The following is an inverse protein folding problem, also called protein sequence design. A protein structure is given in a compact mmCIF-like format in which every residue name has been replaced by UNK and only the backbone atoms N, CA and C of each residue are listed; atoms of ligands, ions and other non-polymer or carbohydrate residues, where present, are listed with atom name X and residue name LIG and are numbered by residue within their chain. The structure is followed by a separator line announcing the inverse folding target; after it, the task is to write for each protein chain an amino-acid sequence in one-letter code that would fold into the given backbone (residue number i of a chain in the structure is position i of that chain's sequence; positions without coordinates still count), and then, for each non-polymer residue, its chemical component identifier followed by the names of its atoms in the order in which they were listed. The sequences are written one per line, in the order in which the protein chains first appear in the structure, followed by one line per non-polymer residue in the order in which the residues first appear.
data_IF_589051733840
#
_entry.id   IF_589051733840
#
_cell.length_a   1.000
_cell.length_b   1.000
_cell.length_c   1.000
_cell.angle_alpha   90.00
_cell.angle_beta   90.00
_cell.angle_gamma   90.00
#
_symmetry.space_group_name_H-M   'P 1'
#
loop_
_entity.id
_entity.type
_entity.pdbx_description
1 polymer ?
#
# COMPACT_ATOMS: atom_id res chain seq x y z
N UNK A 1 12.91 -5.26 -23.49
CA UNK A 1 12.12 -5.72 -22.56
C UNK A 1 10.81 -4.62 -22.60
N UNK A 2 9.41 -5.06 -23.16
CA UNK A 2 8.17 -4.13 -22.89
C UNK A 2 7.38 -4.71 -21.59
N UNK A 3 6.78 -3.36 -21.16
CA UNK A 3 5.91 -3.98 -19.53
C UNK A 3 4.12 -3.42 -20.29
N UNK A 4 3.72 -4.28 -20.09
CA UNK A 4 2.33 -4.28 -20.54
C UNK A 4 1.43 -4.36 -18.28
N UNK A 5 0.85 -3.09 -18.10
CA UNK A 5 -0.01 -3.10 -17.08
C UNK A 5 -1.74 -3.24 -17.37
N UNK A 6 -2.48 -4.15 -16.70
CA UNK A 6 -3.45 -3.74 -16.76
C UNK A 6 -4.24 -3.83 -15.62
N UNK A 7 -4.98 -2.71 -15.40
CA UNK A 7 -5.73 -2.03 -14.08
C UNK A 7 -7.09 -2.71 -14.41
N UNK A 8 -7.71 -3.43 -13.18
CA UNK A 8 -9.57 -3.76 -13.31
C UNK A 8 -9.57 -4.41 -14.30
N UNK A 9 -8.57 -5.30 -14.81
CA UNK A 9 -8.87 -5.99 -16.38
C UNK A 9 -10.00 -7.04 -16.18
N UNK A 10 -10.86 -6.88 -17.36
CA UNK A 10 -12.33 -7.28 -17.13
C UNK A 10 -13.01 -6.95 -16.04
N UNK A 11 -12.87 -5.86 -15.67
CA UNK A 11 -14.04 -5.43 -14.46
C UNK A 11 -13.20 -5.91 -13.27
N UNK A 12 -12.16 -6.38 -13.03
CA UNK A 12 -12.08 -6.98 -11.42
C UNK A 12 -11.21 -6.50 -10.95
N UNK A 13 -11.44 -6.35 -9.60
CA UNK A 13 -10.31 -5.52 -8.52
C UNK A 13 -9.40 -6.19 -8.36
N UNK A 14 -8.35 -5.38 -9.16
CA UNK A 14 -6.86 -5.99 -8.55
C UNK A 14 -5.95 -5.12 -10.09
N UNK A 15 -4.91 -5.99 -10.33
CA UNK A 15 -4.36 -5.27 -11.64
C UNK A 15 -2.91 -6.86 -12.05
N UNK A 16 -3.04 -6.86 -13.48
CA UNK A 16 -2.23 -8.10 -13.83
C UNK A 16 -0.86 -6.95 -14.39
N UNK A 17 0.11 -7.77 -14.63
CA UNK A 17 1.19 -7.03 -15.76
C UNK A 17 1.87 -8.19 -16.47
N UNK A 18 2.32 -7.93 -17.40
CA UNK A 18 3.18 -9.13 -18.52
C UNK A 18 4.28 -8.13 -18.75
N UNK A 19 5.44 -9.19 -18.60
CA UNK A 19 6.79 -8.57 -19.16
C UNK A 19 7.40 -9.03 -20.11
N UNK A 20 6.91 -8.65 -21.64
CA UNK A 20 7.88 -9.48 -22.74
C UNK A 20 9.45 -9.64 -22.62
N UNK A 21 10.37 -10.66 -21.68
CA UNK A 21 11.75 -10.93 -22.47
C UNK A 21 12.15 -11.47 -23.32
N UNK A 22 13.21 -11.53 -23.91
CA UNK A 22 13.82 -12.12 -25.13
C UNK A 22 13.50 -13.82 -24.95
N UNK A 23 12.90 -14.51 -24.50
CA UNK A 23 13.17 -15.87 -24.83
C UNK A 23 11.67 -16.22 -23.82
N UNK A 24 11.21 -15.55 -22.74
CA UNK A 24 10.15 -15.91 -22.51
C UNK A 24 9.33 -14.52 -21.71
N UNK A 25 8.18 -14.90 -21.20
CA UNK A 25 6.99 -14.17 -20.87
C UNK A 25 6.73 -13.78 -19.59
N UNK A 26 7.19 -13.15 -18.26
CA UNK A 26 6.68 -13.24 -17.02
C UNK A 26 4.73 -12.61 -16.91
N UNK A 27 4.50 -13.64 -16.06
CA UNK A 27 2.84 -13.10 -15.77
C UNK A 27 2.92 -13.25 -14.43
N UNK A 28 2.44 -12.35 -13.98
CA UNK A 28 1.45 -11.49 -12.75
C UNK A 28 0.21 -10.87 -12.54
N UNK A 29 -0.41 -11.78 -12.01
CA UNK A 29 -2.03 -11.39 -11.69
C UNK A 29 -2.23 -11.07 -10.22
N UNK A 30 -2.95 -10.25 -9.74
CA UNK A 30 -3.29 -9.77 -8.28
C UNK A 30 -4.73 -9.61 -8.43
N UNK A 31 -5.46 -9.93 -7.10
CA UNK A 31 -6.61 -9.52 -6.55
C UNK A 31 -6.59 -9.25 -5.23
N UNK A 32 -7.87 -8.65 -4.64
CA UNK A 32 -7.96 -8.07 -3.53
C UNK A 32 -8.47 -8.66 -3.05
N UNK A 33 -9.35 -10.26 -3.35
CA UNK A 33 -9.89 -11.67 -2.61
C UNK A 33 -9.36 -12.68 -3.18
N UNK A 34 -9.38 -13.58 -2.60
CA UNK A 34 -8.93 -14.95 -2.94
C UNK A 34 -8.87 -15.29 -4.56
N UNK A 35 -7.85 -16.08 -4.52
CA UNK A 35 -8.08 -15.99 -6.84
C UNK A 35 -8.42 -17.89 -6.45
N UNK A 36 -9.42 -18.28 -7.19
CA UNK A 36 -9.47 -19.28 -7.74
C UNK A 36 -8.98 -19.87 -8.42
N UNK A 37 -8.30 -21.32 -9.01
CA UNK A 37 -7.96 -21.82 -9.94
C UNK A 37 -8.59 -21.28 -11.21
N UNK A 38 -9.56 -21.48 -11.22
CA UNK A 38 -11.03 -20.74 -12.25
C UNK A 38 -10.62 -19.47 -12.79
N UNK A 39 -10.52 -18.20 -11.82
CA UNK A 39 -10.54 -17.36 -12.24
C UNK A 39 -9.14 -17.40 -12.51
N UNK A 40 -7.81 -18.03 -11.83
CA UNK A 40 -6.51 -17.81 -12.49
C UNK A 40 -6.56 -18.09 -13.80
N UNK A 41 -7.07 -18.98 -14.27
CA UNK A 41 -6.57 -19.74 -15.50
C UNK A 41 -8.21 -18.92 -16.79
N UNK A 42 -8.79 -18.18 -16.58
CA UNK A 42 -9.71 -17.13 -16.96
C UNK A 42 -8.95 -16.29 -17.40
N UNK A 43 -8.44 -15.53 -16.86
CA UNK A 43 -7.61 -14.37 -16.58
C UNK A 43 -6.02 -14.52 -17.60
N UNK A 44 -5.53 -15.72 -17.29
CA UNK A 44 -4.75 -15.66 -18.22
C UNK A 44 -4.71 -16.48 -19.27
N UNK A 45 -6.29 -16.74 -19.91
CA UNK A 45 -6.22 -16.70 -21.15
C UNK A 45 -7.05 -15.53 -21.84
N UNK A 46 -7.50 -15.07 -20.52
CA UNK A 46 -7.53 -13.26 -21.67
C UNK A 46 -6.51 -12.54 -21.87
N UNK A 47 -5.54 -12.26 -20.65
CA UNK A 47 -4.36 -11.92 -21.11
C UNK A 47 -3.71 -12.33 -22.06
N UNK A 48 -3.73 -13.21 -22.11
CA UNK A 48 -2.76 -14.61 -23.77
C UNK A 48 -3.70 -13.85 -24.78
N UNK A 49 -5.00 -13.36 -25.20
CA UNK A 49 -5.92 -13.22 -26.08
C UNK A 49 -5.60 -11.87 -26.33
N UNK A 50 -5.09 -10.82 -25.72
CA UNK A 50 -4.23 -9.60 -25.44
C UNK A 50 -2.93 -9.07 -26.05
N UNK A 51 -2.24 -10.22 -25.68
CA UNK A 51 -0.94 -10.57 -25.85
C UNK A 51 -0.52 -11.69 -26.56
N UNK A 52 -0.37 -11.61 -27.83
CA UNK A 52 0.12 -12.53 -28.73
C UNK A 52 2.01 -13.06 -28.90
N UNK A 53 2.66 -12.22 -27.78
CA UNK A 53 3.52 -13.00 -27.32
C UNK A 53 3.80 -14.13 -26.00
N UNK A 54 2.41 -13.62 -25.13
CA UNK A 54 2.50 -15.01 -24.23
C UNK A 54 2.02 -16.29 -24.82
N UNK A 55 3.49 -16.98 -24.32
CA UNK A 55 3.19 -18.29 -24.73
C UNK A 55 2.01 -19.38 -24.13
N UNK A 56 1.85 -20.53 -24.27
CA UNK A 56 1.20 -21.39 -23.34
C UNK A 56 1.85 -22.13 -22.62
N UNK A 57 3.22 -22.45 -22.48
CA UNK A 57 3.90 -23.45 -22.00
C UNK A 57 4.73 -22.69 -21.28
N UNK A 58 3.65 -23.19 -19.59
CA UNK A 58 4.92 -22.76 -18.53
C UNK A 58 5.58 -23.59 -18.39
N UNK A 59 7.19 -22.49 -18.21
CA UNK A 59 8.31 -22.81 -17.99
C UNK A 59 9.12 -22.77 -16.81
N UNK A 60 7.95 -21.70 -15.62
CA UNK A 60 8.78 -21.69 -14.18
C UNK A 60 7.38 -21.09 -13.76
N UNK A 61 7.12 -20.87 -12.24
CA UNK A 61 6.12 -20.49 -11.43
C UNK A 61 5.01 -21.08 -11.29
N UNK A 62 4.20 -20.68 -11.78
CA UNK A 62 2.68 -21.02 -11.23
C UNK A 62 2.45 -21.18 -9.78
N UNK A 63 3.09 -20.51 -9.25
CA UNK A 63 2.81 -20.55 -7.57
C UNK A 63 1.67 -18.85 -7.25
N UNK A 64 0.75 -19.51 -6.22
CA UNK A 64 0.16 -19.07 -5.54
C UNK A 64 0.21 -18.58 -3.81
N UNK A 65 0.76 -17.25 -3.60
CA UNK A 65 0.41 -16.79 -2.77
C UNK A 65 -0.02 -15.48 -2.18
N UNK A 66 -0.64 -15.22 -1.04
CA UNK A 66 -1.31 -14.08 0.02
C UNK A 66 -0.56 -13.42 0.45
N UNK A 67 -0.07 -11.86 -0.28
CA UNK A 67 0.10 -10.91 0.08
C UNK A 67 -0.17 -9.61 0.88
N UNK A 68 0.65 -9.08 2.61
CA UNK A 68 -0.30 -8.26 3.37
C UNK A 68 -0.01 -6.91 2.31
N UNK A 69 -1.09 -6.57 1.54
CA UNK A 69 -0.95 -5.78 1.32
C UNK A 69 -1.95 -4.16 2.00
N UNK A 70 -1.39 -3.83 2.77
CA UNK A 70 -1.64 -2.98 3.62
C UNK A 70 -0.38 -2.39 4.41
N UNK A 71 -1.47 -1.19 5.57
CA UNK A 71 -0.31 -0.74 6.22
C UNK A 71 0.44 -1.72 6.84
N UNK A 72 1.79 -1.04 7.80
CA UNK A 72 2.98 -2.35 8.68
C UNK A 72 1.43 -2.60 9.94
N UNK A 73 1.72 -3.09 10.64
CA UNK A 73 1.38 -3.62 11.94
C UNK A 73 1.98 -2.06 12.63
N UNK A 74 1.15 -1.98 13.92
CA UNK A 74 0.83 -0.80 14.53
C UNK A 74 2.20 -0.87 15.77
N UNK A 75 2.44 -2.49 16.01
CA UNK A 75 3.84 -2.81 16.63
C UNK A 75 4.29 -4.40 16.23
N UNK A 76 5.42 -4.26 16.38
CA UNK A 76 6.13 -5.77 15.54
C UNK A 76 7.22 -5.86 16.36
N UNK A 77 7.43 -5.18 17.85
CA UNK A 77 8.38 -6.04 18.79
C UNK A 77 7.90 -6.21 19.85
N UNK A 78 8.42 -6.87 20.73
CA UNK A 78 8.00 -6.79 21.74
C UNK A 78 9.79 -7.78 23.00
N UNK A 79 9.83 -8.44 23.71
CA UNK A 79 10.80 -8.63 24.76
C UNK A 79 11.32 -10.02 23.83
N UNK A 80 12.64 -9.48 23.27
CA UNK A 80 13.12 -10.89 22.79
C UNK A 80 12.36 -11.06 21.20
N UNK A 81 11.26 -10.99 20.46
CA UNK A 81 10.79 -10.83 19.41
C UNK A 81 11.07 -9.10 18.86
N UNK A 82 11.42 -9.34 17.54
CA UNK A 82 10.69 -8.70 16.16
C UNK A 82 10.65 -8.97 14.80
N UNK A 83 9.50 -8.20 14.68
CA UNK A 83 9.48 -8.45 13.41
C UNK A 83 10.02 -8.04 12.05
N UNK A 84 9.78 -8.71 10.68
CA UNK A 84 10.36 -8.28 9.59
C UNK A 84 9.41 -8.54 8.62
N UNK A 85 9.53 -7.87 7.27
CA UNK A 85 9.11 -8.52 6.26
C UNK A 85 7.23 -8.55 6.25
N UNK A 86 6.42 -9.31 5.77
CA UNK A 86 5.55 -10.00 5.57
C UNK A 86 5.00 -10.53 7.14
N UNK A 87 5.56 -10.67 7.90
CA UNK A 87 4.62 -10.98 9.18
C UNK A 87 4.65 -9.63 10.23
N UNK A 88 5.10 -8.54 9.99
CA UNK A 88 4.82 -7.25 10.25
C UNK A 88 4.05 -6.64 8.90
N UNK A 89 3.43 -6.93 7.78
CA UNK A 89 3.00 -6.49 7.05
C UNK A 89 3.77 -5.09 6.48
N UNK A 90 5.16 -5.44 6.11
CA UNK A 90 5.67 -4.48 5.48
C UNK A 90 5.98 -4.82 3.84
N UNK A 91 5.00 -4.63 3.32
CA UNK A 91 5.13 -4.78 1.96
C UNK A 91 4.62 -3.13 1.38
N UNK A 92 4.86 -3.07 0.10
CA UNK A 92 4.48 -1.72 -0.36
C UNK A 92 3.38 -1.54 -0.87
N UNK A 93 2.20 -0.96 -0.17
CA UNK A 93 0.96 -1.29 -0.41
C UNK A 93 -0.08 -1.11 -1.56
N UNK A 94 0.64 -0.10 -2.55
CA UNK A 94 0.47 -0.08 -4.01
C UNK A 94 0.27 -1.05 -4.67
N UNK A 95 1.68 -1.63 -4.57
CA UNK A 95 2.59 -3.16 -5.64
C UNK A 95 2.56 -4.31 -5.17
N UNK A 96 2.46 -4.09 -3.72
CA UNK A 96 2.58 -5.58 -3.17
C UNK A 96 3.93 -5.93 -2.79
N UNK A 97 4.78 -5.32 -3.51
CA UNK A 97 6.64 -5.60 -3.42
C UNK A 97 6.85 -5.27 -1.88
N UNK A 98 7.60 -6.47 -1.36
CA UNK A 98 8.15 -6.51 0.39
C UNK A 98 9.74 -6.32 0.13
N UNK A 99 9.81 -7.09 -1.14
CA UNK A 99 11.76 -7.25 -0.68
C UNK A 99 12.51 -5.92 -0.54
N UNK A 100 12.60 -5.01 -0.72
CA UNK A 100 12.54 -3.80 -0.28
C UNK A 100 13.26 -3.14 0.96
N UNK A 101 11.63 -3.24 0.95
CA UNK A 101 11.04 -2.90 2.97
C UNK A 101 11.84 -3.98 3.91
N UNK A 102 11.79 -5.37 3.44
CA UNK A 102 12.33 -6.24 4.27
C UNK A 102 13.64 -6.24 4.45
N UNK A 103 14.06 -5.73 3.69
CA UNK A 103 15.94 -5.52 3.55
C UNK A 103 15.96 -4.27 4.30
N UNK A 104 15.68 -3.51 3.86
CA UNK A 104 15.64 -1.99 5.08
C UNK A 104 15.40 -2.97 6.77
N UNK A 105 14.38 -2.88 6.47
CA UNK A 105 13.97 -3.30 8.07
C UNK A 105 14.98 -4.20 8.63
N UNK A 106 15.17 -5.10 7.97
CA UNK A 106 16.89 -6.42 8.39
C UNK A 106 17.84 -5.19 8.96
N UNK A 107 17.89 -4.69 7.99
CA UNK A 107 18.95 -3.87 8.32
C UNK A 107 19.39 -3.04 9.48
N UNK A 108 17.76 -2.38 9.39
CA UNK A 108 17.63 -1.52 11.18
C UNK A 108 17.72 -2.34 12.48
N UNK A 109 17.11 -3.35 11.84
CA UNK A 109 16.99 -4.59 13.48
C UNK A 109 18.15 -4.97 13.24
N UNK A 110 19.31 -5.29 12.75
CA UNK A 110 21.04 -5.56 12.79
C UNK A 110 21.49 -4.82 13.48
N UNK A 111 21.25 -3.55 13.01
CA UNK A 111 21.44 -2.51 13.52
C UNK A 111 21.58 -2.15 15.21
N UNK A 112 20.42 -2.12 15.38
CA UNK A 112 19.66 -2.27 16.69
C UNK A 112 19.87 -2.89 17.65
N UNK A 113 19.83 -4.16 16.97
CA UNK A 113 20.63 -5.97 17.78
C UNK A 113 22.18 -5.51 17.76
N UNK A 114 23.04 -4.62 17.26
CA UNK A 114 24.55 -4.93 17.43
C UNK A 114 25.14 -3.49 18.31
N UNK A 115 24.01 -2.92 18.65
CA UNK A 115 23.98 -1.76 19.59
C UNK A 115 23.11 -2.37 21.51
N UNK A 116 22.92 -3.39 21.18
CA UNK A 116 22.60 -4.06 22.33
C UNK A 116 23.60 -4.36 23.15
N UNK A 117 24.41 -4.07 23.85
CA UNK A 117 25.72 -4.54 24.19
C UNK A 117 25.30 -5.78 25.54
N UNK A 118 24.12 -5.50 26.00
CA UNK A 118 23.50 -6.62 27.13
C UNK A 118 23.31 -7.80 26.74
N UNK A 119 22.86 -7.83 25.28
CA UNK A 119 21.73 -8.73 24.60
C UNK A 119 20.78 -8.98 25.23
N UNK A 120 19.74 -8.31 25.69
CA UNK A 120 18.87 -8.46 26.77
C UNK A 120 17.52 -8.39 25.45
N UNK A 121 17.69 -7.67 24.04
CA UNK A 121 16.87 -7.46 23.00
C UNK A 121 15.53 -7.42 23.69
N UNK A 122 15.23 -6.56 25.00
CA UNK A 122 13.71 -6.03 25.51
C UNK A 122 12.95 -4.88 24.46
N UNK A 123 11.87 -4.68 24.78
CA UNK A 123 11.31 -3.81 24.16
C UNK A 123 11.53 -2.43 24.25
N UNK A 124 12.46 -1.81 25.20
CA UNK A 124 13.04 -0.77 25.26
C UNK A 124 14.27 -0.18 24.10
N UNK A 125 15.26 -1.24 24.12
CA UNK A 125 15.71 -1.47 23.17
C UNK A 125 15.44 -1.79 21.65
N UNK A 126 14.42 -2.78 21.42
CA UNK A 126 14.21 -3.24 20.36
C UNK A 126 13.26 -2.19 19.32
N UNK A 127 12.66 -0.63 20.69
CA UNK A 127 11.60 0.19 19.81
C UNK A 127 12.50 0.81 19.32
N UNK A 128 14.19 1.27 18.80
CA UNK A 128 14.94 1.97 18.22
C UNK A 128 14.94 1.72 17.18
N UNK A 129 14.28 0.28 16.89
CA UNK A 129 14.04 -0.44 15.02
C UNK A 129 13.00 0.25 14.42
N UNK A 130 11.75 0.15 15.89
CA UNK A 130 10.49 0.04 14.94
C UNK A 130 10.51 1.97 14.90
N UNK A 131 10.71 2.42 16.01
CA UNK A 131 11.12 3.55 15.84
C UNK A 131 11.84 4.50 14.17
N UNK A 132 12.98 3.86 13.80
CA UNK A 132 13.54 3.74 12.84
C UNK A 132 12.88 3.95 11.57
N UNK A 133 11.74 2.63 11.63
CA UNK A 133 11.19 2.06 10.81
C UNK A 133 10.10 2.76 10.44
N UNK A 134 9.50 3.42 11.35
CA UNK A 134 8.47 4.57 11.06
C UNK A 134 8.45 5.25 10.47
N UNK A 135 9.76 6.24 11.14
CA UNK A 135 10.00 7.26 10.74
C UNK A 135 10.69 7.23 9.17
N UNK A 136 11.38 5.87 8.63
CA UNK A 136 11.99 6.35 7.45
C UNK A 136 10.95 5.72 6.45
N UNK A 137 10.05 4.60 6.87
CA UNK A 137 9.39 3.98 5.68
C UNK A 137 7.66 4.02 6.23
N UNK A 138 7.31 3.65 7.63
CA UNK A 138 5.95 2.95 8.33
C UNK A 138 5.32 4.15 7.96
N UNK A 139 5.21 5.51 7.83
CA UNK A 139 4.20 6.57 7.64
C UNK A 139 3.90 6.49 6.71
N UNK A 140 5.36 6.58 5.60
CA UNK A 140 5.11 6.91 3.78
C UNK A 140 4.23 5.31 3.58
N UNK A 141 4.17 4.04 3.93
CA UNK A 141 3.24 3.04 3.82
C UNK A 141 2.35 3.31 4.03
N UNK A 142 2.12 4.19 5.02
CA UNK A 142 0.11 3.99 5.86
C UNK A 142 -0.16 5.40 4.62
N UNK A 143 0.20 6.34 4.28
CA UNK A 143 -0.25 7.36 3.43
C UNK A 143 -0.62 6.47 2.09
N UNK A 144 0.04 5.39 1.47
CA UNK A 144 -0.03 4.75 0.44
C UNK A 144 -1.00 3.79 0.26
N UNK A 145 -1.37 2.87 1.53
CA UNK A 145 -2.46 2.33 2.59
C UNK A 145 -3.76 2.91 1.93
N UNK A 146 -3.53 3.92 2.51
CA UNK A 146 -4.80 4.80 2.75
C UNK A 146 -5.11 4.99 1.33
N UNK A 147 -4.43 5.67 0.34
CA UNK A 147 -4.28 5.53 -1.09
C UNK A 147 -5.31 4.35 -1.81
N UNK A 148 -4.38 3.04 -1.27
CA UNK A 148 -4.88 1.81 -1.79
C UNK A 148 -6.45 1.32 -1.54
N UNK A 149 -6.52 1.79 -0.38
CA UNK A 149 -7.63 1.56 0.26
C UNK A 149 -8.91 2.02 -0.70
N UNK A 150 -8.84 3.28 -1.60
CA UNK A 150 -9.69 3.57 -2.75
C UNK A 150 -9.64 3.19 -3.71
N UNK A 151 -8.89 2.04 -4.52
CA UNK A 151 -8.37 1.67 -5.55
C UNK A 151 -9.82 0.44 -5.79
N UNK A 152 -10.01 -0.38 -4.71
CA UNK A 152 -11.24 -1.16 -4.76
C UNK A 152 -12.32 -0.47 -5.84
N UNK A 153 -12.94 1.17 -4.77
CA UNK A 153 -14.02 1.60 -5.38
C UNK A 153 -13.84 2.52 -6.49
N UNK A 154 -12.86 2.75 -6.95
CA UNK A 154 -13.06 3.23 -8.49
C UNK A 154 -12.80 2.49 -9.51
N UNK A 155 -13.17 2.98 -10.80
CA UNK A 155 -13.69 2.47 -11.95
C UNK A 155 -12.41 2.15 -12.94
N UNK A 156 -12.24 1.33 -13.64
CA UNK A 156 -11.09 1.94 -15.01
C UNK A 156 -11.08 2.91 -15.21
N UNK A 157 -12.20 3.38 -15.63
CA UNK A 157 -12.74 4.99 -16.42
C UNK A 157 -11.98 5.89 -15.38
N UNK A 158 -12.57 5.87 -14.00
CA UNK A 158 -12.54 6.91 -13.42
C UNK A 158 -10.58 6.63 -12.61
N UNK A 159 -10.02 5.85 -12.59
CA UNK A 159 -8.71 5.88 -12.69
C UNK A 159 -7.92 6.64 -14.39
N UNK A 160 -8.52 6.21 -14.88
CA UNK A 160 -8.09 7.08 -16.33
C UNK A 160 -7.99 8.53 -16.40
N UNK A 161 -9.29 8.65 -16.12
CA UNK A 161 -9.97 10.53 -15.88
C UNK A 161 -8.89 10.85 -14.62
N UNK A 162 -8.83 10.31 -13.53
CA UNK A 162 -7.69 11.01 -12.26
C UNK A 162 -6.46 10.64 -12.75
N UNK A 163 -5.45 9.95 -13.46
CA UNK A 163 -4.57 9.89 -14.70
C UNK A 163 -4.40 11.04 -15.58
N UNK A 164 -5.30 11.05 -16.80
CA UNK A 164 -5.27 11.84 -18.09
C UNK A 164 -5.59 13.29 -17.20
N UNK A 165 -6.44 13.59 -16.93
CA UNK A 165 -6.14 15.13 -16.22
C UNK A 165 -5.54 15.22 -15.01
N UNK A 166 -3.70 14.59 -14.82
CA UNK A 166 -2.91 14.75 -13.95
C UNK A 166 -3.49 15.16 -12.50
N UNK A 167 -4.64 14.71 -12.21
CA UNK A 167 -5.31 14.79 -10.81
C UNK A 167 -4.89 13.74 -10.06
N UNK A 168 -3.71 12.58 -9.88
CA UNK A 168 -2.87 11.81 -9.18
C UNK A 168 -1.27 12.02 -10.41
N UNK A 169 -0.25 12.91 -9.98
CA UNK A 169 1.32 12.65 -10.95
C UNK A 169 1.86 12.13 -10.03
N UNK A 170 3.05 10.97 -10.33
CA UNK A 170 3.90 10.60 -10.22
C UNK A 170 4.65 11.25 -9.33
N UNK A 171 4.79 12.51 -9.18
CA UNK A 171 5.82 13.28 -8.39
C UNK A 171 4.80 13.51 -7.15
N UNK A 172 3.65 13.75 -7.03
CA UNK A 172 2.67 13.77 -5.93
C UNK A 172 2.72 12.43 -5.31
N UNK A 173 3.01 11.12 -5.57
CA UNK A 173 2.69 10.25 -5.19
C UNK A 173 3.95 9.46 -4.64
N UNK A 174 5.29 10.24 -5.09
CA UNK A 174 6.01 10.23 -4.51
C UNK A 174 6.76 11.06 -2.89
N UNK A 175 6.17 12.37 -3.50
CA UNK A 175 5.48 13.50 -2.10
C UNK A 175 5.13 12.50 -1.07
N UNK A 176 4.00 12.21 -1.27
CA UNK A 176 3.07 11.50 -0.50
C UNK A 176 3.66 10.73 0.27
N UNK A 177 4.99 9.91 -0.11
CA UNK A 177 5.28 9.05 0.54
C UNK A 177 7.04 9.67 1.30
N UNK A 178 7.30 10.23 0.91
CA UNK A 178 8.40 10.74 1.46
C UNK A 178 8.05 12.26 2.86
N UNK A 179 7.34 12.51 2.49
CA UNK A 179 6.72 13.66 3.38
C UNK A 179 6.00 13.34 4.38
N UNK A 180 6.31 13.77 5.53
CA UNK A 180 4.72 14.10 6.49
C UNK A 180 3.44 14.72 6.10
N UNK A 181 2.61 14.47 6.39
CA UNK A 181 1.20 14.68 5.98
C UNK A 181 1.19 16.29 6.62
N UNK A 182 1.80 16.86 7.82
CA UNK A 182 1.85 17.97 8.29
C UNK A 182 2.64 19.15 7.46
N UNK A 183 3.36 18.95 6.59
CA UNK A 183 4.59 19.75 5.84
C UNK A 183 3.73 19.55 4.37
N UNK A 184 2.20 18.50 4.34
CA UNK A 184 2.07 18.65 2.58
C UNK A 184 0.45 19.36 2.49
N UNK A 185 -0.06 19.35 4.61
CA UNK A 185 -1.17 20.25 4.65
C UNK A 185 -0.94 22.15 4.38
N UNK A 186 -0.31 22.45 3.69
CA UNK A 186 0.12 23.81 3.58
C UNK A 186 -1.00 24.53 2.76
N UNK A 187 -1.43 25.80 2.64
CA UNK A 187 -1.84 26.95 2.01
C UNK A 187 -2.02 26.47 0.54
N UNK A 188 -0.79 26.16 0.37
CA UNK A 188 -0.30 26.15 -1.16
C UNK A 188 -1.06 24.47 -1.32
N UNK A 189 -1.27 23.23 -0.63
CA UNK A 189 -1.21 22.17 -1.03
C UNK A 189 -2.62 22.06 -0.93
N UNK A 190 -3.16 22.47 -0.05
CA UNK A 190 -5.17 23.22 -0.23
C UNK A 190 -5.68 23.64 -1.25
N UNK A 191 -4.89 24.42 -1.76
CA UNK A 191 -5.33 25.68 -2.87
C UNK A 191 -4.90 24.36 -4.04
N UNK A 192 -3.85 23.41 -4.34
CA UNK A 192 -4.17 22.75 -5.65
C UNK A 192 -4.84 21.52 -5.32
N UNK A 193 -5.10 21.14 -3.81
CA UNK A 193 -6.66 20.07 -3.79
C UNK A 193 -7.69 20.78 -4.52
N UNK A 194 -8.04 21.85 -4.69
CA UNK A 194 -8.83 22.82 -4.99
C UNK A 194 -9.08 23.05 -5.86
N UNK A 195 -7.96 23.78 -7.01
CA UNK A 195 -7.90 23.14 -8.38
C UNK A 195 -8.60 21.72 -8.82
N UNK A 196 -7.68 20.66 -8.48
CA UNK A 196 -7.71 19.55 -8.62
C UNK A 196 -9.57 18.86 -9.06
N UNK A 197 -9.78 19.54 -7.67
CA UNK A 197 -11.45 19.19 -7.45
C UNK A 197 -11.78 20.45 -8.15
N UNK A 198 -12.03 21.47 -8.96
CA UNK A 198 -12.71 22.00 -10.38
C UNK A 198 -12.74 21.42 -11.64
N UNK A 199 -11.27 20.20 -11.53
CA UNK A 199 -10.84 19.55 -12.78
C UNK A 199 -11.90 18.63 -12.75
N UNK A 200 -12.74 17.53 -11.58
CA UNK A 200 -13.36 16.78 -11.49
C UNK A 200 -15.16 17.17 -11.30
N UNK A 201 -15.00 18.86 -11.58
CA UNK A 201 -16.90 19.14 -11.75
C UNK A 201 -17.49 18.40 -12.57
N UNK A 202 -17.47 17.84 -14.15
CA UNK A 202 -18.08 16.77 -14.49
C UNK A 202 -18.28 15.56 -14.10
N UNK A 203 -16.91 14.96 -13.42
CA UNK A 203 -16.97 13.50 -12.98
C UNK A 203 -16.88 13.45 -11.43
N UNK A 204 -18.67 13.61 -10.98
CA UNK A 204 -18.92 13.87 -9.40
C UNK A 204 -18.52 12.71 -8.81
N UNK A 205 -18.45 11.55 -9.33
CA UNK A 205 -18.08 9.91 -8.23
C UNK A 205 -16.61 10.40 -8.38
N UNK A 206 -15.56 10.68 -9.37
CA UNK A 206 -14.41 10.71 -9.13
C UNK A 206 -14.21 11.70 -7.82
N UNK A 207 -14.85 13.29 -7.91
CA UNK A 207 -14.61 13.81 -7.11
C UNK A 207 -15.18 13.46 -5.73
N UNK A 208 -16.21 12.94 -5.45
CA UNK A 208 -16.82 12.31 -4.30
C UNK A 208 -15.42 11.64 -3.61
N UNK A 209 -14.84 10.72 -4.33
CA UNK A 209 -13.88 9.56 -3.64
C UNK A 209 -12.46 10.22 -3.59
N UNK A 210 -12.36 11.39 -3.95
CA UNK A 210 -10.90 12.29 -3.66
C UNK A 210 -11.20 13.00 -2.81
N UNK A 211 -12.70 14.02 -2.24
CA UNK A 211 -12.99 14.34 -1.24
C UNK A 211 -13.04 13.51 -0.35
N UNK A 212 -13.40 12.31 -0.13
CA UNK A 212 -13.62 11.83 1.14
C UNK A 212 -11.63 10.90 1.14
N UNK A 213 -11.16 10.85 0.65
CA UNK A 213 -9.79 10.45 0.37
C UNK A 213 -8.84 11.77 1.41
N UNK A 214 -9.18 12.76 0.93
CA UNK A 214 -8.71 14.10 1.86
C UNK A 214 -8.71 14.02 2.99
N UNK A 215 -10.57 13.78 3.28
CA UNK A 215 -10.84 13.90 4.75
C UNK A 215 -9.82 13.11 5.59
N UNK A 216 -9.92 11.31 4.87
CA UNK A 216 -8.86 10.49 5.54
C UNK A 216 -7.57 10.81 5.54
N UNK A 217 -7.10 11.63 5.24
CA UNK A 217 -5.58 12.34 5.09
C UNK A 217 -5.71 13.20 5.77
N UNK A 218 -6.51 13.69 6.53
CA UNK A 218 -6.77 14.78 7.24
C UNK A 218 -6.88 14.03 8.99
N UNK A 219 -7.33 13.29 8.86
CA UNK A 219 -7.88 12.23 10.33
C UNK A 219 -6.42 12.08 10.36
N UNK A 220 -5.60 11.08 9.47
CA UNK A 220 -4.48 10.42 9.59
C UNK A 220 -3.26 11.89 10.11
N UNK A 221 -3.36 13.26 9.60
CA UNK A 221 -2.09 13.70 10.07
C UNK A 221 -2.55 13.90 11.99
N UNK A 222 -3.20 13.71 12.26
CA UNK A 222 -3.93 13.34 13.36
C UNK A 222 -3.09 12.47 14.38
N UNK A 223 -3.08 11.45 13.62
CA UNK A 223 -2.72 10.02 14.31
C UNK A 223 -1.63 10.08 14.32
N UNK A 224 -0.45 10.34 13.29
CA UNK A 224 0.83 9.98 13.16
C UNK A 224 1.52 10.41 14.05
N UNK A 225 1.13 11.77 14.53
CA UNK A 225 2.29 12.95 15.29
C UNK A 225 2.38 12.10 17.15
N UNK A 226 1.24 11.52 17.06
CA UNK A 226 1.05 10.46 18.39
C UNK A 226 2.07 9.09 18.64
N UNK A 227 2.72 8.91 17.29
CA UNK A 227 3.76 7.62 17.60
C UNK A 227 4.68 8.15 18.36
N UNK A 228 4.97 7.42 19.33
CA UNK A 228 6.72 7.28 20.51
C UNK A 228 7.25 7.04 20.06
N UNK A 229 8.09 8.32 19.63
CA UNK A 229 9.67 7.86 19.31
C UNK A 229 10.86 7.48 20.73
N UNK A 230 10.22 6.74 21.47
CA UNK A 230 10.91 6.48 22.52
C UNK A 230 9.90 5.47 23.54
N UNK A 231 10.59 4.48 24.10
CA UNK A 231 9.72 3.10 24.21
C UNK A 231 9.16 4.13 25.70
N UNK A 232 7.93 4.07 26.31
CA UNK A 232 6.82 4.26 27.10
C UNK A 232 5.34 3.44 26.91
N UNK A 233 5.65 2.45 27.84
CA UNK A 233 4.71 1.08 27.56
C UNK A 233 2.84 1.57 27.25
N UNK A 234 2.69 2.62 28.57
CA UNK A 234 1.66 3.33 28.03
C UNK A 234 1.24 3.89 27.06
N UNK A 235 2.84 5.02 26.57
CA UNK A 235 2.44 5.69 25.02
C UNK A 235 2.26 5.19 23.89
N UNK A 236 2.99 3.60 24.09
CA UNK A 236 2.84 2.80 22.72
C UNK A 236 1.44 2.13 22.80
N UNK A 237 1.03 1.70 23.64
CA UNK A 237 -0.36 1.06 23.79
C UNK A 237 -1.70 2.15 23.51
N UNK A 238 -1.62 3.31 24.07
CA UNK A 238 -2.33 4.59 23.12
C UNK A 238 -1.91 4.41 21.87
N UNK A 239 -0.84 4.67 21.26
CA UNK A 239 -0.60 4.73 19.64
C UNK A 239 -1.11 3.52 19.16
N UNK A 240 -0.75 2.27 19.42
CA UNK A 240 -1.25 0.80 19.03
C UNK A 240 -2.85 1.31 18.85
N UNK A 241 -3.54 1.45 19.96
CA UNK A 241 -5.32 1.47 19.87
C UNK A 241 -5.82 2.62 18.96
N UNK A 242 -4.96 3.81 18.93
CA UNK A 242 -5.54 4.73 17.98
C UNK A 242 -5.11 4.43 16.76
N UNK A 243 -4.03 4.03 16.54
CA UNK A 243 -3.76 3.72 14.92
C UNK A 243 -4.91 2.13 14.60
N UNK A 244 -4.98 1.40 15.13
CA UNK A 244 -5.60 0.45 14.97
C UNK A 244 -6.77 0.81 14.57
N UNK A 245 -7.31 1.35 15.65
CA UNK A 245 -9.45 1.86 15.05
C UNK A 245 -9.37 2.93 14.48
N UNK A 246 -8.08 3.70 13.94
CA UNK A 246 -7.67 4.63 12.78
C UNK A 246 -8.18 3.86 11.33
N UNK A 247 -7.45 2.26 11.30
CA UNK A 247 -7.35 1.78 9.74
C UNK A 247 -8.36 0.92 10.06
N UNK A 248 -9.29 0.17 10.90
CA UNK A 248 -10.69 -0.28 11.20
C UNK A 248 -11.64 0.38 10.65
N UNK A 249 -11.75 1.63 10.90
CA UNK A 249 -12.94 2.49 11.07
C UNK A 249 -12.96 3.47 9.10
N UNK A 250 -11.84 3.47 8.14
CA UNK A 250 -11.84 2.96 7.12
C UNK A 250 -12.91 2.66 6.08
N UNK A 251 -14.00 3.36 6.42
CA UNK A 251 -14.90 3.12 5.29
C UNK A 251 -15.33 4.24 4.03
N UNK A 252 -14.70 3.77 2.39
CA UNK A 252 -14.55 4.40 1.49
C UNK A 252 -16.16 4.30 1.00
N UNK A 253 -16.84 2.85 0.78
CA UNK A 253 -18.01 2.01 0.80
C UNK A 253 -18.83 1.37 1.30
N UNK A 254 -19.26 1.18 1.82
CA UNK A 254 -20.30 -0.12 2.10
C UNK A 254 -19.95 -1.08 1.30
N UNK A 255 -19.34 -2.12 1.24
CA UNK A 255 -19.57 -3.19 0.73
C UNK A 255 -20.58 -4.06 0.81
N UNK A 256 -21.33 -4.03 -0.49
CA UNK A 256 -22.48 -5.01 -0.27
C UNK A 256 -21.98 -6.41 -0.25
N UNK A 257 -21.88 -7.65 0.38
CA UNK A 257 -21.45 -8.66 0.28
C UNK A 257 -22.20 -9.50 -1.18
N UNK A 258 -23.54 -8.95 -1.19
CA UNK A 258 -24.05 -9.58 -2.83
C UNK A 258 -23.26 -9.32 -3.74
N UNK A 259 -22.73 -7.97 -4.11
CA UNK A 259 -21.35 -7.85 -5.21
C UNK A 259 -19.90 -8.59 -5.22
N UNK A 260 -20.17 -9.57 -4.51
CA UNK A 260 -18.97 -10.42 -4.12
C UNK A 260 -19.01 -11.85 -5.16
N UNK A 261 -19.90 -11.92 -5.51
CA UNK A 261 -20.40 -13.62 -6.48
C UNK A 261 -21.36 -13.48 -7.41
#
# INVERSE_FOLDING_TARGET
TAYNIYVKHDGTDGFSWIVNGENDVDVLTTRFYPLSDELILSELKALHEENPHMGKKLVRGGTRAEIPVRQPLSVFVCDGYAAIGDCACMTYPVKGSGIGYSLRAGTMLAKCAAEDKDGLFNCETLWQYEAEFFKEIGFGACRLALMKNLLPYVTAKEVSDLMGENILTTEEMKELYEKTLGSLLTPRAVSAIREKLKLLNDHPDSRNKLLNMTVWFGKWAMVEPSFPTKYDRAAVSKWAQKYNEFFENIKYVEYDERDLF
#
